data_IF_117214005813
#
_entry.id   IF_117214005813
#
_cell.length_a   1.000
_cell.length_b   1.000
_cell.length_c   1.000
_cell.angle_alpha   90.00
_cell.angle_beta   90.00
_cell.angle_gamma   90.00
#
_symmetry.space_group_name_H-M   'P 1'
#
loop_
_entity.id
_entity.type
_entity.pdbx_description
1 polymer ?
#
# COMPACT_ATOMS: atom_id res chain seq x y z
N UNK A 1 7.52 2.68 82.25
CA UNK A 1 7.70 2.89 80.33
C UNK A 1 7.23 3.82 79.87
N UNK A 2 7.11 5.19 79.66
CA UNK A 2 6.46 5.78 79.16
C UNK A 2 6.16 6.05 77.51
N UNK A 3 5.53 5.61 76.45
CA UNK A 3 5.70 5.91 75.55
C UNK A 3 5.33 7.42 75.14
N UNK A 4 6.43 7.95 74.81
CA UNK A 4 6.65 8.87 73.72
C UNK A 4 5.77 8.79 72.45
N UNK A 5 4.58 9.29 72.18
CA UNK A 5 3.53 9.58 71.30
C UNK A 5 3.99 10.47 70.14
N UNK A 6 4.85 10.39 69.53
CA UNK A 6 5.34 11.44 68.73
C UNK A 6 4.37 12.21 67.80
N UNK A 7 3.84 12.86 68.30
CA UNK A 7 2.45 13.74 68.05
C UNK A 7 2.16 14.09 66.17
N UNK A 8 3.98 14.86 66.01
CA UNK A 8 4.39 15.15 64.72
C UNK A 8 4.20 14.21 63.50
N UNK A 9 4.48 13.13 63.98
CA UNK A 9 4.51 11.91 62.84
C UNK A 9 2.73 11.58 62.47
N UNK A 10 2.17 11.50 63.21
CA UNK A 10 0.71 11.16 63.21
C UNK A 10 0.14 12.62 62.58
N UNK A 11 0.39 13.49 62.61
CA UNK A 11 -0.34 14.61 62.28
C UNK A 11 0.46 14.62 60.79
N UNK A 12 1.04 14.38 60.44
CA UNK A 12 2.20 13.99 59.15
C UNK A 12 1.14 12.81 57.98
N UNK A 13 0.99 11.89 59.12
CA UNK A 13 0.45 10.65 58.28
C UNK A 13 -0.61 10.89 57.46
N UNK A 14 -1.82 11.77 58.64
CA UNK A 14 -3.03 12.43 58.47
C UNK A 14 -3.54 13.03 57.26
N UNK A 15 -1.93 14.09 56.84
CA UNK A 15 -1.53 15.31 55.98
C UNK A 15 -1.48 14.44 54.86
N UNK A 16 -1.04 13.68 54.55
CA UNK A 16 -1.00 12.54 53.14
C UNK A 16 -1.63 11.57 52.95
N UNK A 17 -2.49 11.14 53.63
CA UNK A 17 -4.12 10.67 54.01
C UNK A 17 -4.91 11.43 53.18
N UNK A 18 -4.78 12.69 53.62
CA UNK A 18 -5.66 13.75 53.21
C UNK A 18 -5.73 14.32 51.89
N UNK A 19 -4.35 14.61 51.50
CA UNK A 19 -3.66 14.73 49.90
C UNK A 19 -4.04 13.51 49.17
N UNK A 20 -3.97 12.36 49.52
CA UNK A 20 -4.61 11.11 48.91
C UNK A 20 -5.55 11.32 48.28
N UNK A 21 -6.84 11.33 49.73
CA UNK A 21 -8.14 11.36 48.95
C UNK A 21 -8.45 12.53 48.48
N UNK A 22 -7.89 13.41 48.28
CA UNK A 22 -8.17 15.23 47.80
C UNK A 22 -7.85 14.77 46.03
N UNK A 23 -6.93 13.70 45.82
CA UNK A 23 -6.52 13.60 44.57
C UNK A 23 -6.91 12.25 43.89
N UNK A 24 -7.85 11.27 45.07
CA UNK A 24 -8.95 10.63 44.12
C UNK A 24 -9.90 11.40 43.81
N UNK A 25 -10.25 12.69 44.18
CA UNK A 25 -11.61 13.14 43.80
C UNK A 25 -11.63 14.58 42.52
N UNK A 26 -9.96 14.46 42.38
CA UNK A 26 -9.80 15.56 41.20
C UNK A 26 -10.01 14.34 39.78
N UNK A 27 -10.00 13.29 39.64
CA UNK A 27 -10.44 11.99 38.73
C UNK A 27 -11.52 11.76 38.57
N UNK A 28 -12.89 12.34 38.97
CA UNK A 28 -14.02 12.34 39.17
C UNK A 28 -14.23 13.13 37.79
N UNK A 29 -13.91 12.92 36.33
CA UNK A 29 -14.37 13.59 35.34
C UNK A 29 -16.40 13.61 35.46
N UNK A 30 -16.67 14.73 35.46
CA UNK A 30 -17.83 15.12 35.06
C UNK A 30 -18.12 14.20 33.64
N UNK A 31 -19.20 13.00 33.97
CA UNK A 31 -18.92 12.76 32.62
C UNK A 31 -20.18 13.68 31.75
N UNK A 32 -19.85 14.89 30.82
CA UNK A 32 -20.64 15.81 30.47
C UNK A 32 -20.93 15.03 29.44
N UNK A 33 -22.22 14.04 29.56
CA UNK A 33 -23.32 14.09 28.07
C UNK A 33 -23.12 15.19 27.01
N UNK A 34 -21.89 14.97 26.51
CA UNK A 34 -21.95 15.72 25.52
C UNK A 34 -23.26 15.04 24.22
N UNK A 35 -24.08 16.21 24.37
CA UNK A 35 -25.42 15.56 23.29
C UNK A 35 -24.86 14.85 22.04
N UNK A 36 -25.31 13.81 22.15
CA UNK A 36 -25.32 13.06 21.01
C UNK A 36 -26.13 13.85 19.85
N UNK A 37 -25.10 14.99 19.44
CA UNK A 37 -25.41 15.30 17.89
C UNK A 37 -25.62 13.78 16.87
N UNK A 38 -27.09 13.74 16.86
CA UNK A 38 -27.42 12.79 15.64
C UNK A 38 -27.40 13.64 14.09
N UNK A 39 -26.43 13.79 13.88
CA UNK A 39 -26.45 14.15 12.19
C UNK A 39 -27.54 13.35 11.91
N UNK A 40 -28.46 14.24 10.53
CA UNK A 40 -28.92 13.71 9.87
C UNK A 40 -27.81 13.29 9.03
N UNK A 41 -26.87 13.21 8.52
CA UNK A 41 -26.06 12.70 7.24
C UNK A 41 -26.63 11.54 6.95
N UNK A 42 -26.58 11.35 5.60
CA UNK A 42 -26.89 9.57 5.18
C UNK A 42 -25.65 8.84 4.78
N UNK A 43 -25.05 8.70 5.97
CA UNK A 43 -23.68 7.61 5.63
C UNK A 43 -23.86 6.31 4.80
N UNK A 44 -25.37 5.99 4.70
CA UNK A 44 -25.28 4.30 3.72
C UNK A 44 -25.61 5.42 2.21
N UNK A 45 -26.28 5.87 2.31
CA UNK A 45 -26.17 6.26 0.62
C UNK A 45 -24.37 6.89 0.25
N UNK A 46 -24.20 7.29 1.01
CA UNK A 46 -22.68 7.75 0.60
C UNK A 46 -21.57 6.92 0.50
N UNK A 47 -21.76 5.96 1.48
CA UNK A 47 -21.16 4.40 1.15
C UNK A 47 -21.74 3.69 0.14
N UNK A 48 -22.88 3.85 -0.47
CA UNK A 48 -23.29 3.37 -1.40
C UNK A 48 -22.70 3.66 -2.90
N UNK A 49 -22.65 4.73 -2.75
CA UNK A 49 -21.90 5.81 -3.74
C UNK A 49 -20.39 5.08 -3.87
N UNK A 50 -19.71 5.52 -2.69
CA UNK A 50 -18.21 5.41 -2.43
C UNK A 50 -17.96 4.12 -2.92
N UNK A 51 -18.96 2.71 -2.80
CA UNK A 51 -18.39 1.23 -3.10
C UNK A 51 -18.86 1.20 -4.16
N UNK A 52 -19.90 1.19 -5.42
CA UNK A 52 -20.61 1.41 -6.32
C UNK A 52 -20.00 2.08 -7.20
N UNK A 53 -19.48 3.42 -7.08
CA UNK A 53 -19.49 4.11 -8.08
C UNK A 53 -17.63 4.41 -8.02
N UNK A 54 -17.02 4.58 -7.37
CA UNK A 54 -15.69 5.14 -6.99
C UNK A 54 -14.32 3.50 -6.77
N UNK A 55 -15.16 2.91 -5.61
CA UNK A 55 -13.94 1.72 -5.24
C UNK A 55 -14.33 0.17 -6.17
N UNK A 56 -15.73 -0.12 -6.31
CA UNK A 56 -15.84 -1.06 -7.37
C UNK A 56 -15.64 -1.12 -8.99
N UNK A 57 -15.87 0.07 -9.09
CA UNK A 57 -15.17 1.05 -10.70
C UNK A 57 -13.81 0.56 -10.85
N UNK A 58 -13.27 1.66 -9.79
CA UNK A 58 -11.78 1.49 -9.87
C UNK A 58 -10.90 -0.14 -9.76
N UNK A 59 -11.47 -0.71 -9.03
CA UNK A 59 -10.94 -2.06 -9.07
C UNK A 59 -11.22 -3.02 -10.00
N UNK A 60 -12.34 -2.81 -10.91
CA UNK A 60 -12.96 -3.41 -12.22
C UNK A 60 -11.79 -3.19 -13.24
N UNK A 61 -11.54 -1.87 -13.41
CA UNK A 61 -10.58 -1.43 -13.82
C UNK A 61 -9.33 -2.17 -13.85
N UNK A 62 -8.31 -1.77 -12.46
CA UNK A 62 -7.86 -2.20 -12.40
C UNK A 62 -7.51 -3.59 -12.71
N UNK A 63 -8.04 -4.75 -12.26
CA UNK A 63 -8.28 -6.05 -12.58
C UNK A 63 -8.51 -6.84 -13.81
N UNK A 64 -8.93 -5.68 -14.63
CA UNK A 64 -8.64 -5.99 -16.38
C UNK A 64 -7.59 -5.77 -16.98
N UNK A 65 -6.80 -4.25 -16.60
CA UNK A 65 -5.65 -3.84 -16.50
C UNK A 65 -4.30 -5.16 -16.47
N UNK A 66 -4.55 -5.72 -14.81
CA UNK A 66 -3.60 -6.68 -13.94
C UNK A 66 -3.84 -8.35 -15.37
N UNK A 67 -5.24 -8.13 -15.81
CA UNK A 67 -5.36 -9.44 -16.72
C UNK A 67 -4.40 -9.46 -17.93
N UNK A 68 -4.94 -7.67 -18.63
CA UNK A 68 -4.21 -7.96 -19.62
C UNK A 68 -2.88 -7.76 -19.83
N UNK A 69 -1.97 -6.88 -18.87
CA UNK A 69 -0.63 -7.08 -18.03
C UNK A 69 0.12 -8.95 -17.68
N UNK A 70 -0.70 -9.67 -17.28
CA UNK A 70 -0.51 -11.29 -17.27
C UNK A 70 -0.22 -11.84 -18.30
N UNK A 71 -1.55 -11.34 -19.54
CA UNK A 71 -1.40 -12.33 -20.95
C UNK A 71 -0.19 -11.90 -21.55
N UNK A 72 0.40 -10.35 -21.53
CA UNK A 72 1.26 -9.81 -22.24
C UNK A 72 2.27 -10.44 -21.87
N UNK A 73 2.32 -10.38 -20.46
CA UNK A 73 3.83 -11.34 -19.81
C UNK A 73 4.07 -12.94 -20.30
N UNK A 74 2.84 -13.46 -20.67
CA UNK A 74 2.67 -14.93 -20.98
C UNK A 74 3.21 -14.72 -21.89
N UNK A 75 2.90 -14.09 -22.96
CA UNK A 75 3.34 -14.11 -24.70
C UNK A 75 4.38 -13.31 -25.29
N UNK A 76 4.59 -12.42 -23.92
CA UNK A 76 6.30 -12.43 -23.78
C UNK A 76 7.38 -13.22 -23.37
N UNK A 77 7.04 -14.31 -23.12
CA UNK A 77 7.97 -14.98 -21.72
C UNK A 77 7.67 -16.56 -23.45
N UNK A 78 6.99 -16.82 -24.04
CA UNK A 78 6.54 -17.68 -24.75
C UNK A 78 7.49 -17.33 -26.14
N UNK A 79 7.63 -16.11 -26.41
CA UNK A 79 8.16 -15.60 -27.23
C UNK A 79 9.14 -14.39 -27.27
N UNK A 80 10.05 -14.13 -26.48
CA UNK A 80 10.73 -13.06 -26.16
C UNK A 80 11.84 -12.30 -27.30
N UNK A 81 10.79 -11.38 -27.30
CA UNK A 81 11.58 -10.49 -29.41
C UNK A 81 11.10 -9.17 -29.02
N UNK A 82 11.46 -8.65 -30.02
CA UNK A 82 11.48 -6.33 -29.70
C UNK A 82 9.54 -6.44 -29.54
N UNK A 83 8.49 -7.31 -30.38
CA UNK A 83 7.16 -6.47 -30.57
C UNK A 83 7.05 -6.71 -29.01
N UNK A 84 6.80 -8.18 -28.81
CA UNK A 84 6.36 -8.63 -27.45
C UNK A 84 6.64 -8.14 -25.89
N UNK A 85 8.49 -7.42 -25.95
CA UNK A 85 8.79 -6.44 -24.46
C UNK A 85 7.95 -5.01 -25.43
N UNK A 86 8.07 -4.42 -25.93
CA UNK A 86 7.17 -3.50 -26.26
C UNK A 86 5.87 -3.25 -25.52
N UNK A 87 4.81 -4.44 -26.27
CA UNK A 87 3.51 -5.01 -25.93
C UNK A 87 3.48 -5.10 -24.44
N UNK A 88 4.70 -5.50 -23.65
CA UNK A 88 4.30 -6.04 -22.08
C UNK A 88 4.90 -4.46 -21.30
N UNK A 89 5.57 -3.69 -22.26
CA UNK A 89 6.43 -2.47 -21.33
C UNK A 89 4.77 -1.57 -21.62
N UNK A 90 4.24 -1.33 -22.30
CA UNK A 90 2.57 -1.06 -22.39
C UNK A 90 1.35 -1.19 -21.89
N UNK A 91 1.78 -2.48 -21.65
CA UNK A 91 0.23 -3.56 -20.65
C UNK A 91 0.67 -3.37 -19.58
N UNK A 92 2.09 -2.99 -18.69
CA UNK A 92 2.87 -2.18 -17.61
C UNK A 92 2.32 -1.57 -16.99
N UNK A 93 3.00 -0.11 -17.89
CA UNK A 93 2.78 1.58 -17.60
C UNK A 93 0.94 1.39 -17.54
N UNK A 94 0.00 1.25 -18.39
CA UNK A 94 -1.53 0.94 -18.17
C UNK A 94 -1.74 0.35 -16.72
N UNK A 95 -1.48 -0.34 -16.36
CA UNK A 95 -2.07 -1.48 -15.07
C UNK A 95 -1.70 -0.56 -14.36
N UNK A 96 0.14 0.03 -14.40
CA UNK A 96 0.31 0.73 -13.46
C UNK A 96 -0.24 2.26 -12.89
N UNK A 97 -0.41 2.95 -14.26
CA UNK A 97 -1.32 4.20 -14.02
C UNK A 97 -2.62 3.64 -13.06
N UNK A 98 -3.13 2.85 -13.70
CA UNK A 98 -4.76 2.44 -12.87
C UNK A 98 -4.67 1.73 -11.57
N UNK A 99 -3.02 1.40 -11.20
CA UNK A 99 -2.54 1.04 -9.80
C UNK A 99 -3.05 2.73 -8.95
N UNK A 100 -3.04 3.70 -9.76
CA UNK A 100 -2.65 4.50 -8.73
C UNK A 100 -4.00 5.01 -8.10
N UNK A 101 -5.41 4.62 -8.70
CA UNK A 101 -6.93 4.97 -8.26
C UNK A 101 -7.41 3.98 -7.30
N UNK A 102 -6.72 2.67 -7.40
CA UNK A 102 -7.03 1.64 -6.10
C UNK A 102 -5.68 2.08 -4.79
N UNK A 103 -4.95 1.91 -5.42
CA UNK A 103 -3.76 1.91 -3.94
C UNK A 103 -3.87 2.78 -2.79
N UNK A 104 -5.28 3.84 -2.99
CA UNK A 104 -5.84 4.47 -1.48
C UNK A 104 -6.46 3.66 -0.77
N UNK A 105 -7.66 2.22 -1.39
CA UNK A 105 -8.32 1.83 -0.62
C UNK A 105 -7.78 0.11 0.36
N UNK A 106 -7.24 0.68 1.67
CA UNK A 106 -6.06 -0.44 2.11
C UNK A 106 -7.44 -0.57 2.95
N UNK A 107 -8.28 -1.27 2.34
CA UNK A 107 -9.48 -1.73 3.39
C UNK A 107 -9.73 -2.93 3.26
N UNK A 108 -10.38 -3.81 4.36
CA UNK A 108 -10.74 -5.51 3.76
C UNK A 108 -9.86 -6.00 3.72
N UNK A 109 -9.98 -7.11 2.65
CA UNK A 109 -8.81 -8.18 2.05
C UNK A 109 -7.86 -7.50 1.58
N UNK A 110 -7.62 -6.42 0.97
CA UNK A 110 -5.97 -5.66 1.00
C UNK A 110 -5.50 -5.05 2.04
N UNK A 111 -6.38 -4.52 3.06
CA UNK A 111 -5.60 -4.67 4.49
C UNK A 111 -4.80 -5.51 4.87
N UNK A 112 -5.50 -6.96 5.30
CA UNK A 112 -5.23 -8.05 5.68
C UNK A 112 -4.34 -8.67 4.84
N UNK A 113 -3.96 -8.65 3.40
CA UNK A 113 -2.89 -8.89 2.66
C UNK A 113 -1.99 -8.28 2.20
N UNK A 114 -2.21 -6.91 3.38
CA UNK A 114 -0.99 -6.25 2.66
C UNK A 114 -0.64 -5.76 1.32
N UNK A 115 -1.72 -5.70 0.72
CA UNK A 115 -1.87 -5.86 -1.09
C UNK A 115 -0.96 -4.58 -1.48
N UNK A 116 -1.35 -3.48 -0.84
CA UNK A 116 0.03 -2.57 -1.37
C UNK A 116 1.56 -2.79 -1.10
N UNK A 117 1.80 -3.39 -0.51
CA UNK A 117 3.90 -3.80 -0.21
C UNK A 117 3.55 -5.04 -1.04
N UNK A 118 2.74 -5.59 -1.73
CA UNK A 118 3.01 -6.69 -2.68
C UNK A 118 2.53 -5.94 -4.24
N UNK A 119 2.59 -4.82 -4.34
CA UNK A 119 2.39 -4.47 -5.37
C UNK A 119 3.21 -3.04 -6.07
N UNK A 120 4.11 -2.25 -4.97
CA UNK A 120 4.02 -0.99 -5.07
C UNK A 120 5.26 -0.94 -4.02
N UNK A 121 6.23 -1.20 -3.79
CA UNK A 121 7.63 -0.90 -3.24
C UNK A 121 8.72 -0.10 -3.67
N UNK A 122 8.78 0.94 -3.71
CA UNK A 122 10.51 1.27 -4.20
C UNK A 122 11.17 2.19 -3.40
N UNK A 123 12.35 2.35 -3.56
CA UNK A 123 12.96 1.19 -4.67
C UNK A 123 13.06 -0.05 -4.46
N UNK A 124 13.17 -0.68 -5.68
CA UNK A 124 13.18 -2.21 -5.49
C UNK A 124 14.94 -2.56 -4.49
N UNK A 125 14.80 -3.57 -4.19
CA UNK A 125 16.05 -4.35 -3.92
C UNK A 125 16.90 -5.13 -4.85
N UNK A 126 17.73 -4.68 -6.03
CA UNK A 126 17.89 -5.41 -7.12
C UNK A 126 18.62 -6.64 -6.99
N UNK A 127 19.46 -6.65 -5.76
CA UNK A 127 20.27 -7.48 -5.12
C UNK A 127 19.37 -8.92 -4.94
N UNK A 128 17.99 -8.94 -4.27
CA UNK A 128 16.92 -9.58 -4.05
C UNK A 128 16.73 -10.54 -5.17
N UNK A 129 16.26 -9.46 -6.02
CA UNK A 129 15.68 -9.97 -7.41
C UNK A 129 16.37 -10.76 -8.09
N UNK A 130 17.84 -10.34 -8.66
CA UNK A 130 19.18 -10.85 -9.29
C UNK A 130 19.21 -12.33 -8.17
N UNK A 131 19.18 -12.24 -7.14
CA UNK A 131 19.43 -13.80 -5.93
C UNK A 131 18.43 -14.73 -6.67
N UNK A 132 17.20 -14.15 -6.39
CA UNK A 132 16.07 -15.00 -6.48
C UNK A 132 16.07 -15.27 -7.58
N UNK A 133 16.33 -14.89 -9.04
CA UNK A 133 16.80 -15.02 -10.27
C UNK A 133 17.58 -16.35 -10.27
N UNK A 134 19.12 -15.99 -9.86
CA UNK A 134 20.20 -17.15 -10.25
C UNK A 134 19.90 -18.60 -9.25
N UNK A 135 18.85 -18.30 -8.08
CA UNK A 135 18.82 -19.45 -7.44
C UNK A 135 17.48 -20.38 -7.52
N UNK A 136 16.41 -19.62 -9.01
CA UNK A 136 15.63 -20.24 -9.16
C UNK A 136 14.72 -20.75 -8.36
N UNK A 137 14.54 -20.15 -7.11
CA UNK A 137 13.80 -21.04 -5.42
C UNK A 137 13.73 -19.93 -4.78
N UNK A 138 12.58 -19.41 -4.57
CA UNK A 138 12.12 -18.01 -3.74
C UNK A 138 10.66 -18.13 -3.68
N UNK A 139 10.11 -17.33 -2.67
CA UNK A 139 8.70 -17.13 -1.63
C UNK A 139 8.40 -15.89 -1.56
N UNK A 140 7.73 -15.80 -3.26
CA UNK A 140 7.26 -14.25 -3.03
C UNK A 140 6.28 -14.04 -1.84
N UNK A 141 5.51 -14.73 -1.52
CA UNK A 141 5.21 -14.38 -0.19
C UNK A 141 5.40 -13.88 1.01
N UNK A 142 6.86 -14.19 1.22
CA UNK A 142 8.19 -13.80 2.27
C UNK A 142 8.07 -12.03 2.35
N UNK A 143 7.69 -11.24 2.97
CA UNK A 143 8.00 -10.16 3.80
C UNK A 143 9.22 -9.73 3.03
N UNK A 144 10.14 -10.67 3.50
CA UNK A 144 11.71 -10.20 2.78
C UNK A 144 11.58 -9.67 1.40
N UNK A 145 10.66 -10.27 0.85
CA UNK A 145 10.37 -10.43 -1.27
C UNK A 145 9.63 -9.49 -1.53
N UNK A 146 8.88 -8.84 -0.37
CA UNK A 146 8.03 -7.41 -0.77
C UNK A 146 8.87 -6.37 -1.60
N UNK A 147 10.03 -6.18 -1.12
CA UNK A 147 10.47 -4.99 -2.51
C UNK A 147 11.32 -5.62 -3.72
N UNK A 148 10.93 -7.32 -3.69
CA UNK A 148 11.42 -7.76 -5.18
C UNK A 148 10.35 -8.18 -5.93
N UNK A 149 9.47 -7.67 -6.18
CA UNK A 149 8.49 -7.56 -6.73
C UNK A 149 7.34 -6.68 -6.85
N UNK A 150 5.86 -6.85 -7.73
CA UNK A 150 5.21 -5.41 -7.87
C UNK A 150 5.62 -5.05 -9.13
N UNK A 151 5.08 -4.10 -9.02
CA UNK A 151 5.18 -2.88 -10.52
C UNK A 151 6.49 -2.44 -10.60
N UNK A 152 7.00 -1.96 -9.82
CA UNK A 152 8.54 -1.79 -9.79
C UNK A 152 9.84 -2.47 -10.18
N UNK A 153 9.43 -4.19 -9.66
CA UNK A 153 10.46 -5.21 -9.74
C UNK A 153 9.82 -5.13 -11.47
N UNK A 154 8.88 -5.41 -12.16
CA UNK A 154 8.55 -5.70 -13.16
C UNK A 154 9.56 -4.31 -13.94
N UNK A 155 9.29 -2.89 -13.19
CA UNK A 155 9.92 -2.03 -14.26
C UNK A 155 11.18 -2.25 -14.43
N UNK A 156 11.97 -2.76 -13.21
CA UNK A 156 13.64 -3.23 -13.27
C UNK A 156 13.66 -4.40 -14.01
N UNK A 157 12.66 -5.48 -14.50
CA UNK A 157 13.06 -6.50 -15.35
C UNK A 157 12.79 -5.86 -16.85
N UNK A 158 11.85 -4.64 -17.40
CA UNK A 158 11.66 -4.65 -18.57
C UNK A 158 12.90 -3.55 -18.73
N UNK A 159 13.22 -3.01 -18.28
CA UNK A 159 13.86 -1.55 -18.87
C UNK A 159 15.22 -1.04 -17.50
N UNK A 160 15.45 -2.24 -16.45
CA UNK A 160 16.86 -1.94 -15.95
C UNK A 160 18.07 -2.94 -15.60
N UNK A 161 17.67 -3.82 -16.57
CA UNK A 161 18.67 -5.26 -16.30
C UNK A 161 19.82 -4.98 -17.55
N UNK A 162 19.56 -4.01 -18.30
CA UNK A 162 20.99 -3.88 -19.40
C UNK A 162 20.51 -2.05 -20.06
N UNK A 163 21.50 -1.72 -20.56
CA UNK A 163 21.43 -0.43 -21.30
C UNK A 163 20.56 -0.42 -22.71
N UNK A 164 20.62 -1.43 -23.24
CA UNK A 164 19.85 -1.56 -24.78
C UNK A 164 18.81 -2.58 -24.64
N UNK A 165 17.88 -2.57 -25.29
CA UNK A 165 16.91 -3.56 -25.33
C UNK A 165 17.18 -4.77 -26.25
N UNK A 166 18.18 -4.89 -26.64
CA UNK A 166 18.77 -6.17 -27.35
C UNK A 166 19.52 -6.79 -26.17
N UNK A 167 20.20 -6.46 -25.38
CA UNK A 167 21.11 -6.92 -24.21
C UNK A 167 19.69 -7.44 -23.36
N UNK A 168 18.83 -6.67 -23.27
CA UNK A 168 17.54 -6.93 -22.28
C UNK A 168 17.21 -8.15 -22.46
N UNK A 169 16.82 -8.42 -23.85
CA UNK A 169 16.49 -9.43 -24.53
C UNK A 169 17.12 -10.58 -24.78
N UNK A 170 18.56 -10.57 -24.67
CA UNK A 170 19.53 -11.69 -24.54
C UNK A 170 19.51 -12.08 -22.41
N UNK A 171 19.12 -11.85 -22.01
CA UNK A 171 18.75 -11.88 -20.65
C UNK A 171 17.77 -13.27 -20.21
N UNK A 172 16.62 -12.71 -21.37
CA UNK A 172 15.20 -13.81 -21.61
C UNK A 172 15.40 -14.90 -22.72
N UNK A 173 16.68 -14.68 -23.56
CA UNK A 173 17.33 -15.80 -24.57
C UNK A 173 18.14 -16.34 -24.93
N UNK A 174 19.11 -15.97 -24.43
CA UNK A 174 20.48 -16.41 -24.60
C UNK A 174 21.42 -16.58 -23.65
N UNK A 175 21.16 -16.16 -22.23
CA UNK A 175 21.69 -15.68 -21.25
C UNK A 175 21.84 -17.18 -20.67
N UNK A 176 22.55 -18.00 -20.00
CA UNK A 176 22.67 -19.26 -19.06
C UNK A 176 21.39 -19.34 -18.44
N UNK A 177 21.08 -18.68 -17.71
CA UNK A 177 19.98 -18.65 -16.67
C UNK A 177 19.00 -17.83 -16.77
N UNK A 178 18.32 -17.85 -18.88
CA UNK A 178 17.22 -17.59 -19.42
C UNK A 178 15.67 -18.05 -18.63
N UNK A 179 16.21 -19.53 -18.91
CA UNK A 179 14.97 -19.43 -17.95
C UNK A 179 14.20 -19.13 -16.60
N UNK A 180 15.21 -19.12 -15.82
CA UNK A 180 14.63 -17.97 -14.55
C UNK A 180 14.34 -16.98 -14.56
N UNK A 181 14.78 -16.04 -16.13
CA UNK A 181 14.53 -14.82 -15.71
C UNK A 181 13.13 -14.69 -16.21
N UNK A 182 12.60 -16.04 -17.45
CA UNK A 182 10.93 -15.95 -17.66
C UNK A 182 9.56 -16.54 -16.79
N UNK A 183 10.95 -17.11 -15.76
CA UNK A 183 9.72 -17.63 -14.76
C UNK A 183 9.95 -17.06 -13.75
N UNK A 184 10.86 -16.07 -13.34
CA UNK A 184 10.99 -14.77 -12.25
C UNK A 184 9.61 -13.90 -12.43
N UNK A 185 9.73 -13.03 -13.55
CA UNK A 185 8.93 -12.51 -14.04
C UNK A 185 7.10 -13.19 -14.62
N UNK A 186 7.54 -14.01 -14.45
CA UNK A 186 6.22 -14.77 -14.83
C UNK A 186 5.20 -15.04 -13.43
N UNK A 187 6.10 -15.45 -12.50
CA UNK A 187 5.77 -15.48 -11.29
C UNK A 187 4.92 -14.50 -10.94
N UNK A 188 5.81 -13.21 -10.78
CA UNK A 188 5.72 -11.60 -10.06
C UNK A 188 4.27 -11.50 -10.81
N UNK A 189 4.26 -11.29 -11.63
CA UNK A 189 2.80 -11.71 -12.56
C UNK A 189 1.17 -12.33 -12.25
N UNK A 190 1.92 -13.37 -11.95
CA UNK A 190 1.01 -14.13 -12.03
C UNK A 190 0.40 -14.42 -10.16
N UNK A 191 0.98 -13.18 -9.11
CA UNK A 191 1.20 -13.38 -7.85
C UNK A 191 0.45 -11.69 -7.85
N UNK A 192 0.58 -10.72 -8.28
CA UNK A 192 0.15 -9.58 -8.64
C UNK A 192 -1.38 -9.70 -9.03
N UNK A 193 -1.46 -10.64 -10.74
CA UNK A 193 -2.80 -10.87 -10.43
C UNK A 193 -3.63 -11.60 -9.86
N UNK A 194 -3.67 -12.41 -9.40
CA UNK A 194 -3.87 -13.71 -8.06
C UNK A 194 -4.30 -12.50 -6.71
N UNK A 195 -3.72 -11.60 -6.36
CA UNK A 195 -3.66 -10.83 -5.09
C UNK A 195 -5.25 -9.72 -5.65
N UNK A 196 -4.40 -9.19 -6.88
CA UNK A 196 -5.59 -8.83 -7.37
C UNK A 196 -7.28 -9.19 -7.01
N UNK A 197 -7.00 -10.27 -7.84
CA UNK A 197 -8.55 -10.87 -8.35
C UNK A 197 -9.25 -11.09 -6.59
N UNK A 198 -8.49 -11.70 -5.84
CA UNK A 198 -8.95 -11.98 -4.54
C UNK A 198 -9.57 -10.62 -3.96
N UNK A 199 -8.67 -9.34 -3.99
CA UNK A 199 -8.91 -8.31 -3.09
C UNK A 199 -10.52 -7.52 -3.47
N UNK A 200 -10.40 -7.64 -4.82
CA UNK A 200 -11.52 -6.95 -5.97
C UNK A 200 -13.20 -8.38 -5.64
N UNK A 201 -12.41 -9.11 -5.53
CA UNK A 201 -13.79 -10.36 -5.30
C UNK A 201 -13.86 -10.35 -4.15
N UNK A 202 -13.77 -10.05 -2.59
CA UNK A 202 -13.40 -10.13 -1.41
C UNK A 202 -14.69 -8.68 -1.39
N UNK A 203 -14.12 -7.62 -1.59
CA UNK A 203 -14.63 -6.25 -1.56
C UNK A 203 -16.30 -6.72 -1.94
N UNK A 204 -16.39 -7.12 -3.19
CA UNK A 204 -17.52 -7.30 -4.00
C UNK A 204 -18.30 -8.01 -2.96
N UNK A 205 -17.84 -9.37 -2.81
CA UNK A 205 -18.43 -9.84 -1.42
C UNK A 205 -19.30 -9.04 -0.43
N UNK A 206 -18.39 -8.34 0.06
CA UNK A 206 -18.40 -8.07 1.86
C UNK A 206 -18.96 -6.45 1.00
N UNK A 207 -19.41 -6.22 0.09
CA UNK A 207 -19.83 -4.89 -0.10
C UNK A 207 -21.14 -4.54 0.89
N UNK A 208 -22.35 -5.40 0.70
CA UNK A 208 -23.28 -4.80 1.81
C UNK A 208 -22.40 -4.73 3.30
N UNK A 209 -21.68 -5.36 3.40
CA UNK A 209 -21.10 -5.65 5.05
C UNK A 209 -20.55 -3.73 4.66
N UNK A 210 -19.78 -3.16 4.07
CA UNK A 210 -19.11 -1.98 3.92
C UNK A 210 -20.17 -1.25 4.01
N UNK A 211 -21.18 -1.02 3.22
CA UNK A 211 -22.61 0.31 3.13
C UNK A 211 -23.16 0.43 4.00
N UNK A 212 -23.57 -0.90 5.05
CA UNK A 212 -24.44 -0.95 6.19
C UNK A 212 -23.53 -0.48 7.20
N UNK A 213 -22.22 -0.31 7.27
CA UNK A 213 -21.72 -0.05 8.15
C UNK A 213 -21.29 1.55 8.95
N UNK A 214 -22.31 2.04 9.10
CA UNK A 214 -22.77 3.53 8.91
C UNK A 214 -22.54 3.66 10.21
N UNK A 215 -21.74 3.43 11.69
CA UNK A 215 -21.67 3.95 12.36
C UNK A 215 -20.54 4.82 12.97
N UNK A 216 -20.22 5.42 13.72
CA UNK A 216 -18.99 6.73 14.31
C UNK A 216 -18.30 6.28 15.26
N UNK A 217 -17.27 4.98 14.85
CA UNK A 217 -16.57 4.38 15.77
C UNK A 217 -14.97 4.53 14.74
N UNK A 218 -13.79 4.23 15.42
CA UNK A 218 -12.50 3.93 14.29
C UNK A 218 -12.81 3.00 13.51
N UNK A 219 -13.56 1.67 13.50
CA UNK A 219 -14.12 0.59 13.07
C UNK A 219 -15.26 0.73 11.47
N UNK A 220 -15.69 1.50 12.31
CA UNK A 220 -16.76 2.24 10.93
C UNK A 220 -16.10 2.57 9.33
N UNK A 221 -17.03 2.09 8.61
CA UNK A 221 -16.36 2.52 6.86
C UNK A 221 -16.37 3.63 6.75
N UNK A 222 -16.93 4.85 6.92
CA UNK A 222 -16.21 6.34 6.90
C UNK A 222 -15.42 6.90 7.74
N UNK A 223 -15.13 6.36 8.46
CA UNK A 223 -14.09 6.76 9.75
C UNK A 223 -12.57 5.79 8.96
N UNK A 224 -12.25 4.13 8.32
CA UNK A 224 -11.52 3.74 7.23
C UNK A 224 -11.01 4.68 6.43
N UNK A 225 -12.11 4.87 5.91
CA UNK A 225 -12.08 5.40 4.23
C UNK A 225 -11.26 6.87 4.63
N UNK A 226 -11.76 7.45 5.29
CA UNK A 226 -11.42 8.53 5.59
C UNK A 226 -9.52 8.49 6.09
N UNK A 227 -9.35 8.22 7.07
CA UNK A 227 -7.94 7.63 7.69
C UNK A 227 -7.01 7.28 6.38
N UNK A 228 -7.92 6.27 5.65
CA UNK A 228 -7.10 5.44 4.69
C UNK A 228 -6.87 6.53 3.81
N UNK A 229 -7.71 7.37 3.21
CA UNK A 229 -7.23 8.61 2.55
C UNK A 229 -6.17 9.39 2.71
N UNK A 230 -6.12 10.17 3.97
CA UNK A 230 -5.44 11.03 4.63
C UNK A 230 -4.10 10.41 4.38
N UNK A 231 -4.18 9.06 5.05
CA UNK A 231 -2.57 8.26 4.83
C UNK A 231 -2.36 7.82 3.61
N UNK A 232 -3.30 8.02 2.77
CA UNK A 232 -2.44 7.56 1.44
C UNK A 232 -2.32 9.12 0.92
N UNK A 233 -2.94 9.98 1.30
CA UNK A 233 -2.29 11.73 0.29
C UNK A 233 -1.14 11.89 1.22
N UNK A 234 -1.05 11.96 2.60
CA UNK A 234 0.41 12.11 3.10
C UNK A 234 1.70 11.25 3.30
N UNK A 235 1.26 10.15 3.28
CA UNK A 235 2.72 9.11 2.57
C UNK A 235 2.87 8.58 1.53
N UNK A 236 1.78 8.18 0.88
CA UNK A 236 1.70 7.22 -0.60
C UNK A 236 2.02 8.72 -1.44
N UNK A 237 1.06 9.78 -1.93
CA UNK A 237 1.14 10.80 -2.85
C UNK A 237 2.21 12.23 -2.28
N UNK A 238 2.40 12.32 -1.17
CA UNK A 238 3.30 13.35 -1.02
C UNK A 238 4.85 13.12 -0.40
N UNK A 239 4.32 12.02 0.27
CA UNK A 239 5.79 11.87 0.77
C UNK A 239 6.36 11.21 0.34
N UNK A 240 6.06 10.28 -0.15
CA UNK A 240 6.77 8.95 -1.30
C UNK A 240 7.10 9.57 -2.74
N UNK A 241 5.76 10.13 -3.47
CA UNK A 241 6.09 10.24 -4.82
C UNK A 241 6.43 11.94 -5.38
N UNK A 242 6.60 12.71 -4.23
CA UNK A 242 7.35 13.95 -4.15
C UNK A 242 8.33 14.48 -3.25
N UNK A 243 7.99 13.84 -1.80
CA UNK A 243 8.93 14.81 -0.21
C UNK A 243 10.25 13.97 -0.72
N UNK A 244 10.33 12.51 -0.63
CA UNK A 244 11.39 11.48 -0.37
C UNK A 244 12.43 11.91 -1.86
N UNK A 245 11.65 11.95 -3.02
CA UNK A 245 12.55 12.36 -3.97
C UNK A 245 13.07 13.43 -4.23
N UNK A 246 12.48 14.44 -3.64
CA UNK A 246 13.11 15.81 -3.77
C UNK A 246 13.90 16.65 -2.45
N UNK A 247 14.05 15.31 -2.14
CA UNK A 247 15.09 15.96 -0.62
C UNK A 247 14.59 16.41 0.59
N UNK A 248 13.52 16.69 0.65
CA UNK A 248 12.59 17.26 1.42
C UNK A 248 13.13 16.50 3.26
N UNK A 249 13.10 15.43 3.60
CA UNK A 249 13.90 14.46 4.76
C UNK A 249 15.01 14.20 4.50
N UNK A 250 15.96 14.66 3.33
CA UNK A 250 17.42 13.90 3.80
C UNK A 250 18.10 15.46 3.31
N UNK A 251 17.92 16.75 2.60
CA UNK A 251 18.50 18.11 2.52
C UNK A 251 19.52 17.50 1.02
N UNK A 252 18.95 16.32 0.91
CA UNK A 252 19.62 16.29 -0.91
C UNK A 252 18.71 15.03 -1.64
N UNK A 253 18.14 15.56 -2.90
CA UNK A 253 17.54 15.17 -3.66
C UNK A 253 18.28 13.50 -4.03
N UNK A 254 16.97 12.75 -3.71
CA UNK A 254 17.13 11.35 -3.97
C UNK A 254 16.41 10.75 -5.56
N UNK A 255 17.00 10.62 -6.54
CA UNK A 255 16.34 10.83 -7.78
C UNK A 255 15.79 9.07 -8.07
N UNK A 256 16.87 8.02 -7.29
CA UNK A 256 16.62 6.80 -7.12
C UNK A 256 15.72 6.14 -6.47
N UNK A 257 14.55 7.06 -6.18
CA UNK A 257 13.53 6.97 -4.79
C UNK A 257 12.18 7.37 -5.35
N UNK A 258 12.53 7.38 -7.00
CA UNK A 258 11.04 8.07 -7.39
C UNK A 258 10.10 6.53 -8.21
N UNK A 259 9.68 6.56 -7.75
CA UNK A 259 8.48 5.35 -8.56
C UNK A 259 8.95 5.56 -10.11
N UNK A 260 8.62 4.22 -10.90
CA UNK A 260 9.00 3.61 -12.23
C UNK A 260 10.63 4.50 -12.78
N UNK A 261 11.19 4.22 -11.57
CA UNK A 261 12.31 4.67 -12.02
C UNK A 261 13.68 4.29 -13.14
N UNK A 262 13.49 2.76 -13.82
CA UNK A 262 14.27 2.63 -14.46
C UNK A 262 13.65 2.63 -16.13
N UNK A 263 12.09 3.13 -16.52
CA UNK A 263 11.86 3.31 -17.22
C UNK A 263 11.80 4.89 -17.28
N UNK A 264 12.28 5.62 -16.50
CA UNK A 264 13.08 6.96 -16.30
C UNK A 264 12.54 8.14 -16.38
N UNK A 265 11.33 8.19 -17.37
CA UNK A 265 10.00 9.05 -17.95
C UNK A 265 8.67 9.06 -17.70
N UNK A 266 8.37 8.41 -16.69
CA UNK A 266 6.87 7.76 -16.34
C UNK A 266 6.65 8.41 -15.04
N UNK A 267 7.32 9.02 -13.60
CA UNK A 267 7.34 9.16 -12.41
C UNK A 267 6.40 10.58 -12.25
N UNK A 268 6.62 11.28 -12.99
CA UNK A 268 5.98 12.42 -13.29
C UNK A 268 4.12 11.89 -13.70
N UNK A 269 4.69 10.93 -14.76
CA UNK A 269 2.73 11.00 -15.18
C UNK A 269 2.42 9.80 -13.97
N UNK A 270 2.50 8.87 -13.52
CA UNK A 270 2.54 8.08 -11.94
C UNK A 270 1.98 9.16 -11.32
N UNK A 271 2.90 9.69 -10.72
CA UNK A 271 2.30 10.88 -10.03
C UNK A 271 0.99 11.86 -10.15
N UNK A 272 1.09 12.73 -11.79
CA UNK A 272 -0.14 13.16 -12.06
C UNK A 272 -1.46 12.41 -12.04
N UNK A 273 -1.21 11.32 -12.11
CA UNK A 273 -2.60 10.29 -12.00
C UNK A 273 -2.69 9.64 -10.56
N UNK A 274 -1.80 10.10 -10.13
CA UNK A 274 -2.64 9.36 -8.34
C UNK A 274 -2.75 10.78 -7.80
N UNK A 275 -2.62 11.94 -8.19
CA UNK A 275 -3.29 13.22 -7.58
C UNK A 275 -4.49 13.30 -8.37
N UNK A 276 -5.17 13.03 -9.81
CA UNK A 276 -6.11 12.51 -10.39
C UNK A 276 -7.29 11.75 -9.49
N UNK A 277 -6.69 10.86 -8.96
CA UNK A 277 -7.00 9.63 -8.31
C UNK A 277 -8.26 10.20 -6.82
N UNK A 278 -7.10 11.15 -6.09
CA UNK A 278 -7.37 11.63 -4.97
C UNK A 278 -8.20 12.89 -4.97
N UNK A 279 -8.41 13.41 -6.43
CA UNK A 279 -9.88 14.29 -6.52
C UNK A 279 -11.03 13.78 -6.62
#
# INVERSE_FOLDING_TARGET
FLLRFNRNNMFRRFLLLFVAIITMYACSSSEETTPIITDSFDRNELLINIADNIIIAAYDDFSAKMIALKTAGETFTAASNQTNLEALRTSWFTAYKTWQHVEMFDIGKAEELQFKFYMNIYPVTVTDIEENIASGSYDLNSVNNQDAQGFPAIDYLLHGLADTDVAILEKYTTAENNDNYRNYITTVLNQMNTLTLTVVSDFKAQRNSFVTNTGNTATSAVNKLINDYIFYYEKGLRANKFGIPAGIFSATTLPEKVEGRYKNDVSKELALEALTAVQ
#
